data_IF_229421182668
#
_entry.id   IF_229421182668
#
_cell.length_a   1.000
_cell.length_b   1.000
_cell.length_c   1.000
_cell.angle_alpha   90.00
_cell.angle_beta   90.00
_cell.angle_gamma   90.00
#
_symmetry.space_group_name_H-M   'P 1'
#
loop_
_entity.id
_entity.type
_entity.pdbx_description
1 polymer ?
#
# COMPACT_ATOMS: atom_id res chain seq x y z
N UNK A 1 -0.30 -50.78 -62.31
CA UNK A 1 -0.89 -49.80 -62.65
C UNK A 1 -2.35 -49.72 -61.18
N UNK A 2 -1.94 -48.32 -61.04
CA UNK A 2 -3.10 -47.45 -60.61
C UNK A 2 -4.03 -47.57 -59.54
N UNK A 3 -4.61 -47.17 -58.61
CA UNK A 3 -4.19 -45.91 -57.69
C UNK A 3 -5.11 -45.61 -56.87
N UNK A 4 -4.93 -45.06 -55.81
CA UNK A 4 -5.71 -44.65 -54.63
C UNK A 4 -6.53 -45.45 -53.60
N UNK A 5 -6.84 -45.63 -52.66
CA UNK A 5 -6.66 -44.20 -51.38
C UNK A 5 -7.74 -44.27 -50.26
N UNK A 6 -7.44 -44.25 -49.23
CA UNK A 6 -8.44 -44.09 -48.30
C UNK A 6 -8.90 -44.97 -47.61
N UNK A 7 -8.36 -45.16 -46.47
CA UNK A 7 -8.90 -44.77 -45.04
C UNK A 7 -8.43 -45.43 -43.78
N UNK A 8 -7.73 -44.73 -43.17
CA UNK A 8 -7.29 -44.73 -41.96
C UNK A 8 -8.00 -44.41 -40.96
N UNK A 9 -9.40 -45.05 -40.32
CA UNK A 9 -9.80 -44.99 -39.54
C UNK A 9 -10.36 -46.04 -38.43
N UNK A 10 -9.59 -46.22 -37.22
CA UNK A 10 -9.99 -47.31 -36.04
C UNK A 10 -8.76 -47.06 -35.25
N UNK A 11 -8.58 -46.00 -33.96
CA UNK A 11 -8.12 -46.56 -32.77
C UNK A 11 -7.45 -44.85 -32.78
N UNK A 12 -7.54 -44.10 -32.60
CA UNK A 12 -7.07 -42.90 -31.51
C UNK A 12 -7.80 -42.99 -29.98
N UNK A 13 -7.44 -44.00 -29.62
CA UNK A 13 -7.20 -44.14 -28.25
C UNK A 13 -7.38 -42.65 -27.17
N UNK A 14 -7.66 -41.45 -27.40
CA UNK A 14 -7.80 -39.94 -26.98
C UNK A 14 -9.37 -40.90 -25.55
N UNK A 15 -8.97 -41.45 -24.56
CA UNK A 15 -8.43 -41.17 -23.22
C UNK A 15 -9.12 -39.44 -23.16
N UNK A 16 -10.48 -39.35 -23.53
CA UNK A 16 -11.30 -38.19 -23.03
C UNK A 16 -12.06 -38.73 -22.46
N UNK A 17 -10.89 -38.97 -21.23
CA UNK A 17 -11.46 -38.55 -19.49
C UNK A 17 -11.88 -37.07 -19.49
N UNK A 18 -13.03 -36.81 -20.19
CA UNK A 18 -13.18 -34.91 -20.07
C UNK A 18 -13.94 -35.81 -18.64
N UNK A 19 -13.28 -35.36 -17.23
CA UNK A 19 -13.97 -35.60 -16.25
C UNK A 19 -14.12 -33.61 -16.51
N UNK A 20 -15.47 -33.85 -16.92
CA UNK A 20 -16.36 -32.46 -17.07
C UNK A 20 -16.28 -32.13 -15.45
N UNK A 21 -15.20 -30.76 -15.13
CA UNK A 21 -15.31 -30.39 -14.03
C UNK A 21 -16.58 -29.62 -13.69
N UNK A 22 -17.01 -30.70 -12.30
CA UNK A 22 -18.51 -30.43 -12.03
C UNK A 22 -18.66 -28.91 -11.64
N UNK A 23 -19.46 -27.91 -12.21
CA UNK A 23 -19.36 -26.70 -11.99
C UNK A 23 -19.53 -26.44 -10.58
N UNK A 24 -17.96 -25.65 -9.85
CA UNK A 24 -17.82 -25.51 -8.82
C UNK A 24 -18.61 -24.57 -8.14
N UNK A 25 -19.16 -23.99 -8.59
CA UNK A 25 -20.37 -22.84 -7.92
C UNK A 25 -21.74 -23.51 -7.75
N UNK A 26 -21.93 -22.89 -6.31
CA UNK A 26 -23.02 -23.62 -6.15
C UNK A 26 -24.09 -21.91 -6.04
N UNK A 27 -23.85 -21.43 -4.84
CA UNK A 27 -24.49 -19.99 -4.84
C UNK A 27 -22.74 -19.30 -4.90
N UNK A 28 -23.52 -18.56 -5.16
CA UNK A 28 -22.67 -17.55 -6.00
C UNK A 28 -22.82 -15.76 -5.29
N UNK A 29 -21.92 -14.86 -5.44
CA UNK A 29 -22.40 -13.18 -4.70
C UNK A 29 -23.46 -13.26 -6.49
N UNK A 30 -24.44 -12.60 -5.91
CA UNK A 30 -25.54 -11.73 -6.82
C UNK A 30 -24.68 -10.51 -7.23
N UNK A 31 -24.81 -10.45 -8.38
CA UNK A 31 -24.22 -9.07 -9.15
C UNK A 31 -25.00 -7.70 -8.58
N UNK A 32 -24.34 -6.92 -7.91
CA UNK A 32 -24.54 -5.31 -6.99
C UNK A 32 -24.57 -5.54 -5.98
N UNK A 33 -23.96 -6.98 -5.43
CA UNK A 33 -23.20 -7.23 -3.95
C UNK A 33 -21.89 -7.56 -3.77
N UNK A 34 -21.38 -7.36 -2.93
CA UNK A 34 -21.77 -7.06 -1.19
C UNK A 34 -21.98 -5.44 -1.51
N UNK A 35 -22.93 -5.15 -0.51
CA UNK A 35 -23.47 -3.29 -0.32
C UNK A 35 -22.64 -3.26 1.18
N UNK A 36 -21.95 -2.03 0.94
CA UNK A 36 -20.93 -1.87 2.35
C UNK A 36 -21.23 0.00 2.10
N UNK A 37 -21.82 -0.16 3.62
CA UNK A 37 -21.42 1.07 4.54
C UNK A 37 -21.11 1.43 5.98
N UNK A 38 -19.95 2.37 5.72
CA UNK A 38 -19.13 2.66 4.83
C UNK A 38 -18.60 2.08 4.12
N UNK A 39 -17.90 2.87 3.09
CA UNK A 39 -17.22 1.48 2.36
C UNK A 39 -15.55 2.19 2.11
N UNK A 40 -14.54 1.49 2.34
CA UNK A 40 -13.44 1.84 2.38
C UNK A 40 -12.71 2.31 3.64
N UNK A 41 -12.59 3.04 4.03
CA UNK A 41 -11.92 3.65 5.19
C UNK A 41 -12.73 4.05 6.71
N UNK A 42 -13.06 3.22 7.40
CA UNK A 42 -13.91 3.69 8.47
C UNK A 42 -12.71 3.61 9.69
N UNK A 43 -13.67 4.91 10.54
CA UNK A 43 -12.99 5.08 12.08
C UNK A 43 -13.24 4.04 12.92
N UNK A 44 -12.02 3.47 14.02
CA UNK A 44 -12.24 2.83 15.09
C UNK A 44 -13.84 2.97 16.03
N UNK A 45 -14.56 2.25 16.21
CA UNK A 45 -15.96 2.34 16.84
C UNK A 45 -16.98 2.55 15.35
N UNK A 46 -16.80 3.42 14.83
CA UNK A 46 -17.96 3.43 13.84
C UNK A 46 -18.75 2.25 13.46
N UNK A 47 -19.92 2.15 13.27
CA UNK A 47 -20.61 1.51 12.37
C UNK A 47 -20.51 0.87 11.40
N UNK A 48 -20.72 -0.62 11.11
CA UNK A 48 -20.56 -0.81 9.77
C UNK A 48 -21.46 -2.20 9.70
N UNK A 49 -22.09 -1.65 8.08
CA UNK A 49 -23.32 -2.16 7.68
C UNK A 49 -22.98 -3.07 6.53
N UNK A 50 -22.73 -4.10 6.42
CA UNK A 50 -22.59 -5.40 4.67
C UNK A 50 -23.72 -6.27 4.74
N UNK A 51 -24.17 -5.69 3.53
CA UNK A 51 -25.18 -6.83 2.94
C UNK A 51 -24.51 -7.41 1.82
N UNK A 52 -24.75 -8.64 2.13
CA UNK A 52 -24.36 -9.93 0.53
C UNK A 52 -25.13 -10.72 0.35
N UNK A 53 -25.58 -11.01 -0.78
CA UNK A 53 -26.84 -11.93 -1.42
C UNK A 53 -26.18 -13.10 -2.41
N UNK A 54 -26.07 -14.03 -2.15
CA UNK A 54 -25.95 -15.52 -2.23
C UNK A 54 -26.48 -16.42 -3.15
N UNK A 55 -26.58 -16.28 -4.72
CA UNK A 55 -27.42 -16.89 -5.71
C UNK A 55 -27.18 -18.08 -6.54
N UNK A 56 -28.08 -18.82 -6.67
CA UNK A 56 -27.68 -20.04 -7.08
C UNK A 56 -27.36 -19.88 -8.50
N UNK A 57 -26.48 -20.75 -9.27
CA UNK A 57 -25.73 -20.86 -10.72
C UNK A 57 -25.57 -22.11 -10.60
N UNK A 58 -24.73 -23.11 -9.90
CA UNK A 58 -24.55 -24.67 -10.58
C UNK A 58 -25.37 -25.53 -9.70
N UNK A 59 -24.99 -26.76 -10.11
CA UNK A 59 -25.74 -28.08 -9.25
C UNK A 59 -25.94 -27.85 -8.00
N UNK A 60 -27.00 -28.88 -7.84
CA UNK A 60 -27.21 -28.59 -6.33
C UNK A 60 -26.39 -29.78 -5.86
N UNK A 61 -25.77 -29.58 -4.34
CA UNK A 61 -25.20 -30.73 -3.61
C UNK A 61 -25.86 -31.12 -2.35
N UNK A 62 -25.20 -32.25 -2.30
CA UNK A 62 -26.23 -33.30 -1.62
C UNK A 62 -26.47 -32.34 -0.49
N UNK A 63 -25.40 -31.99 0.00
CA UNK A 63 -25.07 -31.17 1.82
C UNK A 63 -24.52 -29.98 1.23
N UNK A 64 -25.01 -28.51 1.86
CA UNK A 64 -24.34 -27.14 1.67
C UNK A 64 -24.09 -27.01 3.19
N UNK A 65 -22.92 -26.30 3.25
CA UNK A 65 -22.81 -25.45 4.71
C UNK A 65 -21.87 -24.04 4.34
N UNK A 66 -22.63 -23.49 5.16
CA UNK A 66 -22.10 -21.53 4.93
C UNK A 66 -21.38 -21.52 6.20
N UNK A 67 -20.07 -21.47 6.01
CA UNK A 67 -19.17 -20.75 7.25
C UNK A 67 -19.11 -18.93 6.52
N UNK A 68 -19.05 -18.63 7.91
CA UNK A 68 -18.79 -16.88 8.22
C UNK A 68 -17.55 -16.26 8.85
N UNK A 69 -17.07 -15.93 8.76
CA UNK A 69 -15.77 -15.18 9.53
C UNK A 69 -16.02 -13.88 10.00
N UNK A 70 -15.81 -13.14 10.82
CA UNK A 70 -16.11 -11.68 10.91
C UNK A 70 -15.15 -11.81 12.03
N UNK A 71 -14.45 -9.88 10.98
CA UNK A 71 -13.45 -9.58 12.00
C UNK A 71 -13.91 -7.68 12.26
N UNK A 72 -14.85 -8.06 12.91
CA UNK A 72 -15.73 -6.50 13.46
C UNK A 72 -15.65 -6.85 15.00
N UNK A 73 -16.29 -5.33 15.63
CA UNK A 73 -16.57 -5.71 17.24
C UNK A 73 -17.91 -5.68 17.09
N UNK A 74 -18.23 -6.58 18.32
CA UNK A 74 -19.91 -6.38 18.88
C UNK A 74 -21.01 -7.10 17.32
N UNK A 75 -20.56 -8.10 16.47
CA UNK A 75 -21.16 -8.69 15.45
C UNK A 75 -22.51 -8.91 15.37
N UNK A 76 -23.48 -8.74 14.63
CA UNK A 76 -24.91 -8.89 14.55
C UNK A 76 -24.86 -8.90 13.19
N UNK A 77 -25.75 -10.83 12.72
CA UNK A 77 -25.84 -11.44 11.56
C UNK A 77 -26.91 -12.05 11.49
N UNK A 78 -27.66 -11.43 10.53
CA UNK A 78 -28.69 -12.20 10.39
C UNK A 78 -28.85 -12.65 8.53
N UNK A 79 -28.77 -14.02 8.56
CA UNK A 79 -29.37 -14.66 7.68
C UNK A 79 -30.26 -15.39 7.16
N UNK A 80 -31.04 -15.24 6.03
CA UNK A 80 -32.10 -15.45 5.68
C UNK A 80 -32.23 -15.83 4.47
N UNK A 81 -32.61 -17.27 4.42
CA UNK A 81 -32.49 -18.11 3.22
C UNK A 81 -34.24 -18.90 3.08
N UNK A 82 -34.66 -18.75 1.91
CA UNK A 82 -36.28 -19.00 1.94
C UNK A 82 -37.37 -18.15 2.69
N UNK A 83 -37.89 -18.92 3.61
CA UNK A 83 -38.87 -18.01 4.56
C UNK A 83 -38.20 -18.11 6.18
N UNK A 84 -36.90 -18.62 6.12
CA UNK A 84 -36.15 -18.57 7.66
C UNK A 84 -35.02 -17.60 7.53
N UNK A 85 -35.24 -16.55 9.06
CA UNK A 85 -34.22 -15.92 8.92
C UNK A 85 -33.52 -16.32 10.32
N UNK A 86 -32.57 -16.51 10.25
CA UNK A 86 -31.43 -16.80 11.63
C UNK A 86 -30.41 -15.84 12.19
N UNK A 87 -30.31 -15.46 13.68
CA UNK A 87 -30.05 -14.24 14.30
C UNK A 87 -29.02 -14.85 15.11
N UNK A 88 -27.25 -14.48 14.63
CA UNK A 88 -26.29 -14.40 15.72
C UNK A 88 -26.10 -13.34 16.16
N UNK A 89 -25.56 -12.86 17.09
CA UNK A 89 -25.55 -12.03 18.35
C UNK A 89 -23.72 -12.49 18.84
N UNK A 90 -22.73 -11.15 18.62
CA UNK A 90 -21.60 -11.29 19.13
C UNK A 90 -20.97 -12.81 18.77
N UNK A 91 -21.29 -13.40 17.88
CA UNK A 91 -20.71 -14.42 17.54
C UNK A 91 -19.50 -14.32 16.20
N UNK A 92 -18.32 -14.21 16.49
CA UNK A 92 -17.07 -13.84 15.25
C UNK A 92 -17.27 -14.88 13.73
N UNK A 93 -17.87 -16.62 14.68
CA UNK A 93 -17.47 -17.26 13.62
C UNK A 93 -19.01 -18.10 13.73
N UNK A 94 -19.68 -18.11 12.45
CA UNK A 94 -20.51 -18.78 12.15
C UNK A 94 -21.08 -19.63 11.45
N UNK A 95 -21.91 -20.92 11.25
CA UNK A 95 -21.88 -22.45 10.90
C UNK A 95 -22.97 -22.42 10.23
N UNK A 96 -23.44 -22.74 8.99
CA UNK A 96 -25.34 -23.04 8.93
C UNK A 96 -25.24 -23.92 7.75
N UNK A 97 -26.22 -25.32 8.20
CA UNK A 97 -26.42 -26.12 7.10
C UNK A 97 -27.51 -25.24 6.31
N UNK A 98 -27.45 -25.17 5.01
CA UNK A 98 -28.11 -24.70 3.97
C UNK A 98 -28.66 -25.53 3.21
N UNK A 99 -30.23 -25.65 2.96
CA UNK A 99 -30.95 -26.66 2.81
C UNK A 99 -31.02 -27.00 1.55
N UNK A 100 -31.34 -27.88 0.83
CA UNK A 100 -31.24 -28.25 -0.34
C UNK A 100 -31.98 -27.54 -1.08
N UNK A 101 -32.50 -27.26 -2.34
CA UNK A 101 -33.56 -26.52 -3.11
C UNK A 101 -33.14 -25.00 -2.74
N UNK A 102 -31.73 -24.20 -2.15
CA UNK A 102 -32.35 -22.90 -1.66
C UNK A 102 -31.73 -21.49 -2.65
N UNK A 103 -32.12 -21.30 -2.72
CA UNK A 103 -32.24 -20.32 -4.22
C UNK A 103 -31.33 -18.81 -4.15
N UNK A 104 -31.52 -18.28 -3.14
CA UNK A 104 -31.03 -17.31 -2.49
C UNK A 104 -30.62 -17.08 -0.87
N UNK A 105 -29.73 -16.96 -0.36
CA UNK A 105 -29.34 -16.57 0.93
C UNK A 105 -28.97 -15.22 0.56
N UNK A 106 -29.63 -14.37 1.96
CA UNK A 106 -29.35 -12.95 2.39
C UNK A 106 -28.23 -12.67 3.69
N UNK A 107 -27.78 -12.39 3.76
CA UNK A 107 -26.69 -12.32 4.80
C UNK A 107 -26.49 -10.47 5.11
N UNK A 108 -27.27 -9.89 6.53
CA UNK A 108 -27.13 -8.95 6.81
C UNK A 108 -26.29 -8.59 8.38
N UNK A 109 -25.24 -8.23 7.60
CA UNK A 109 -24.00 -8.13 9.16
C UNK A 109 -24.37 -6.34 9.47
N UNK A 110 -24.42 -6.36 10.96
CA UNK A 110 -24.40 -5.28 11.66
C UNK A 110 -23.18 -5.20 12.61
N UNK A 111 -22.53 -4.07 12.93
CA UNK A 111 -21.56 -4.54 13.92
C UNK A 111 -20.90 -2.55 13.88
N UNK A 112 -19.57 -3.04 14.58
CA UNK A 112 -18.65 -1.65 14.96
C UNK A 112 -17.67 -1.97 14.23
N UNK A 113 -16.41 -1.06 13.61
CA UNK A 113 -15.07 -1.32 13.29
C UNK A 113 -14.43 -1.43 14.60
N UNK A 114 -13.40 -2.47 14.59
CA UNK A 114 -12.46 -2.82 15.67
C UNK A 114 -11.88 -1.71 16.07
N UNK A 115 -11.01 -1.78 17.56
CA UNK A 115 -10.11 -1.02 17.68
C UNK A 115 -8.40 -1.72 16.78
N UNK A 116 -8.06 -1.18 16.65
CA UNK A 116 -6.79 -1.46 15.81
C UNK A 116 -5.78 -0.27 16.43
N UNK A 117 -4.44 -0.94 16.24
CA UNK A 117 -3.13 0.44 16.79
C UNK A 117 -2.64 1.00 15.77
N UNK A 118 -3.35 0.38 14.17
CA UNK A 118 -2.44 1.08 13.07
C UNK A 118 -3.47 1.09 12.10
N UNK A 119 -3.31 1.81 11.17
CA UNK A 119 -4.10 1.55 9.73
C UNK A 119 -3.68 0.15 9.29
N UNK A 120 -5.46 -0.56 9.59
CA UNK A 120 -5.33 -2.04 9.50
C UNK A 120 -6.38 -2.48 8.50
N UNK A 121 -5.91 -3.23 7.59
CA UNK A 121 -7.04 -4.21 7.21
C UNK A 121 -7.36 -4.87 7.61
N UNK A 122 -8.68 -5.25 7.48
CA UNK A 122 -9.77 -6.36 7.97
C UNK A 122 -10.88 -7.34 7.05
N UNK A 123 -11.00 -8.04 7.26
CA UNK A 123 -11.97 -9.20 6.52
C UNK A 123 -13.11 -8.53 6.80
N UNK A 124 -13.74 -7.80 6.99
CA UNK A 124 -14.83 -7.47 7.74
C UNK A 124 -16.00 -8.66 8.06
N UNK A 125 -16.08 -9.44 6.94
CA UNK A 125 -16.87 -10.73 6.17
C UNK A 125 -16.23 -11.23 5.26
N UNK A 126 -16.02 -12.66 5.66
CA UNK A 126 -15.25 -13.67 4.87
C UNK A 126 -16.42 -14.56 4.44
N UNK A 127 -16.76 -15.18 3.71
CA UNK A 127 -17.95 -16.31 3.39
C UNK A 127 -17.19 -17.40 2.38
N UNK A 128 -17.22 -18.52 3.10
CA UNK A 128 -17.02 -19.95 2.65
C UNK A 128 -18.09 -20.81 2.71
N UNK A 129 -18.54 -21.27 1.48
CA UNK A 129 -19.07 -22.69 0.80
C UNK A 129 -18.78 -23.81 1.09
N UNK A 130 -18.80 -24.94 1.65
CA UNK A 130 -18.21 -26.21 1.97
C UNK A 130 -19.27 -26.83 1.08
N UNK A 131 -19.57 -27.48 0.08
CA UNK A 131 -20.24 -28.12 -0.33
C UNK A 131 -20.08 -29.77 -0.82
N UNK A 132 -20.86 -30.75 -0.91
CA UNK A 132 -20.39 -32.28 -1.01
C UNK A 132 -21.55 -32.75 -2.01
N UNK A 133 -21.00 -33.25 -3.08
CA UNK A 133 -21.99 -33.66 -4.12
C UNK A 133 -22.12 -35.08 -4.32
N UNK A 134 -20.89 -36.29 -4.41
CA UNK A 134 -20.95 -37.37 -4.02
C UNK A 134 -20.21 -38.30 -2.88
N UNK A 135 -21.14 -39.26 -2.95
CA UNK A 135 -20.80 -40.42 -1.40
C UNK A 135 -19.72 -41.36 -1.82
N UNK A 136 -18.75 -41.22 -2.72
CA UNK A 136 -18.05 -41.82 -3.25
C UNK A 136 -16.36 -41.91 -3.42
N UNK A 137 -16.38 -40.44 -3.69
CA UNK A 137 -15.62 -39.36 -3.30
C UNK A 137 -15.05 -38.23 -2.33
N UNK A 138 -14.95 -38.76 -1.19
CA UNK A 138 -14.94 -38.24 0.09
C UNK A 138 -14.22 -36.95 0.17
N UNK A 139 -15.48 -35.39 -0.48
CA UNK A 139 -14.47 -34.57 0.12
C UNK A 139 -15.17 -33.29 0.08
N UNK A 140 -15.41 -32.67 0.91
CA UNK A 140 -16.32 -30.86 0.69
C UNK A 140 -15.33 -29.88 -0.11
N UNK A 141 -15.92 -29.61 -1.08
CA UNK A 141 -15.41 -28.55 -2.29
C UNK A 141 -15.76 -27.46 -1.12
N UNK A 142 -14.49 -26.83 -0.95
CA UNK A 142 -14.52 -25.56 -0.41
C UNK A 142 -14.76 -24.01 -1.24
N UNK A 143 -16.01 -23.29 -1.76
CA UNK A 143 -15.94 -22.77 -2.57
C UNK A 143 -15.76 -21.17 -1.77
N UNK A 144 -14.60 -20.28 -2.02
CA UNK A 144 -14.50 -18.98 -1.58
C UNK A 144 -16.24 -17.95 -2.39
N UNK A 145 -17.02 -17.18 -1.58
CA UNK A 145 -17.86 -17.02 -1.88
C UNK A 145 -17.67 -15.35 -1.63
N UNK A 146 -17.03 -14.78 -1.23
CA UNK A 146 -16.88 -13.23 -0.71
C UNK A 146 -16.07 -13.36 -0.23
N UNK A 147 -15.26 -12.21 -0.26
CA UNK A 147 -14.55 -11.28 1.23
C UNK A 147 -14.68 -9.74 1.10
N UNK A 148 -15.02 -9.26 2.30
CA UNK A 148 -15.53 -7.69 2.11
C UNK A 148 -14.35 -7.32 3.23
N UNK A 149 -13.27 -6.39 2.47
CA UNK A 149 -12.02 -5.96 2.88
C UNK A 149 -12.52 -3.93 3.54
N UNK A 150 -12.31 -4.14 4.93
CA UNK A 150 -12.26 -2.78 5.10
C UNK A 150 -10.77 -1.97 6.16
N UNK A 151 -10.84 -0.94 5.93
CA UNK A 151 -9.65 -0.01 6.54
C UNK A 151 -10.42 0.56 7.25
N UNK A 152 -9.59 -0.10 8.75
CA UNK A 152 -9.90 0.56 10.29
C UNK A 152 -8.78 1.34 10.77
N UNK A 153 -9.24 2.83 10.98
CA UNK A 153 -8.01 3.82 11.40
C UNK A 153 -8.72 4.49 12.37
N UNK A 154 -8.04 5.86 12.74
CA UNK A 154 -8.59 6.67 13.60
C UNK A 154 -7.85 8.12 13.42
N UNK A 155 -8.35 9.18 14.13
CA UNK A 155 -8.14 10.36 13.60
C UNK A 155 -6.20 10.82 13.71
N UNK A 156 -6.13 10.08 14.92
CA UNK A 156 -4.34 10.21 15.38
C UNK A 156 -3.62 9.32 14.66
N UNK A 157 -3.75 8.06 14.80
CA UNK A 157 -3.06 7.24 13.58
C UNK A 157 -2.66 7.71 12.01
N UNK A 158 -4.16 8.23 11.25
CA UNK A 158 -4.19 8.72 10.28
C UNK A 158 -3.10 9.87 9.81
N UNK A 159 -2.96 10.93 11.45
CA UNK A 159 -2.24 12.40 11.47
C UNK A 159 -0.57 11.76 11.55
N UNK A 160 -0.68 10.90 12.54
CA UNK A 160 0.68 10.59 12.71
C UNK A 160 1.57 9.86 11.57
N UNK A 161 0.61 9.10 10.64
CA UNK A 161 1.18 8.34 9.54
C UNK A 161 1.07 9.70 8.47
N UNK A 162 0.72 10.88 8.31
CA UNK A 162 1.33 11.64 7.65
C UNK A 162 2.28 12.27 8.11
N UNK A 163 2.25 12.60 9.62
CA UNK A 163 3.58 13.26 9.91
C UNK A 163 4.82 12.37 9.58
N UNK A 164 5.08 10.99 9.65
CA UNK A 164 5.71 10.50 9.37
C UNK A 164 6.07 10.21 7.74
N UNK A 165 5.31 10.55 7.10
CA UNK A 165 4.92 10.60 5.51
C UNK A 165 6.22 12.45 5.01
N UNK A 166 5.62 13.26 6.08
CA UNK A 166 6.15 14.57 5.50
C UNK A 166 7.77 14.81 6.38
N UNK A 167 7.61 13.94 7.27
CA UNK A 167 9.12 13.35 8.06
C UNK A 167 10.02 13.05 7.05
N UNK A 168 10.03 11.74 6.16
CA UNK A 168 10.65 11.17 5.54
C UNK A 168 10.80 11.74 4.13
N UNK A 169 9.47 12.34 3.96
CA UNK A 169 9.76 14.21 2.37
C UNK A 169 10.80 14.74 2.73
N UNK A 170 11.15 15.60 3.98
CA UNK A 170 12.06 16.28 4.56
C UNK A 170 13.29 15.54 4.60
N UNK A 171 13.29 14.53 5.38
CA UNK A 171 14.81 13.80 4.79
C UNK A 171 15.27 13.72 3.84
N UNK A 172 14.78 12.81 2.17
CA UNK A 172 15.02 13.48 1.04
C UNK A 172 15.44 14.27 1.08
N UNK A 173 14.59 15.34 0.80
CA UNK A 173 15.15 16.66 0.57
C UNK A 173 16.68 16.97 1.26
N UNK A 174 16.62 17.06 2.72
CA UNK A 174 17.76 17.16 3.87
C UNK A 174 19.15 16.51 2.69
N UNK A 175 19.01 15.66 2.55
CA UNK A 175 20.10 14.33 2.16
C UNK A 175 20.22 14.85 0.90
N UNK A 176 19.26 15.21 -0.24
CA UNK A 176 19.85 16.39 -1.77
C UNK A 176 20.61 17.27 -1.46
N UNK A 177 20.41 18.16 -0.29
CA UNK A 177 20.79 19.74 -0.31
C UNK A 177 22.19 19.39 0.30
N UNK A 178 22.53 18.44 0.94
CA UNK A 178 24.02 18.11 2.21
C UNK A 178 24.67 17.12 0.90
N UNK A 179 24.07 16.46 0.16
CA UNK A 179 25.17 15.94 -0.75
C UNK A 179 25.60 16.79 -1.66
N UNK A 180 24.97 17.98 -2.12
CA UNK A 180 25.02 18.97 -3.12
C UNK A 180 26.11 19.81 -2.65
N UNK A 181 25.81 20.24 -1.20
CA UNK A 181 27.01 21.13 -0.27
C UNK A 181 28.30 20.24 -0.35
N UNK A 182 28.60 18.68 0.32
CA UNK A 182 29.82 18.25 -0.16
C UNK A 182 30.48 17.80 -1.52
N UNK A 183 29.68 17.83 -2.54
CA UNK A 183 30.24 18.06 -4.24
C UNK A 183 30.38 18.78 -4.47
N UNK A 184 30.51 20.19 -3.68
CA UNK A 184 31.08 21.66 -3.11
C UNK A 184 32.30 21.50 -2.54
N UNK A 185 32.50 20.46 -1.93
CA UNK A 185 34.01 20.73 -1.12
C UNK A 185 33.61 21.35 0.51
N UNK A 186 32.19 21.72 0.48
CA UNK A 186 31.52 22.24 1.77
C UNK A 186 31.79 20.92 2.91
N UNK A 187 32.11 21.32 3.87
CA UNK A 187 32.45 20.38 5.43
C UNK A 187 31.03 20.30 5.86
N UNK A 188 30.44 19.09 5.85
CA UNK A 188 29.18 18.91 6.07
C UNK A 188 29.28 17.50 7.38
N UNK A 189 29.94 17.74 8.17
CA UNK A 189 30.24 16.74 9.34
C UNK A 189 28.77 16.96 10.34
N UNK A 190 28.72 18.27 10.69
CA UNK A 190 27.51 18.87 11.34
C UNK A 190 26.50 17.77 10.78
N UNK A 191 26.13 18.27 9.77
CA UNK A 191 24.83 18.48 9.10
C UNK A 191 24.38 16.94 8.83
N UNK A 192 25.62 16.03 8.52
CA UNK A 192 25.48 14.62 8.83
C UNK A 192 25.20 13.76 10.08
N UNK A 193 26.06 14.35 10.89
CA UNK A 193 25.33 14.10 12.37
C UNK A 193 24.12 14.35 12.81
N UNK A 194 23.45 15.32 12.03
CA UNK A 194 22.11 15.71 12.34
C UNK A 194 21.04 14.85 12.00
N UNK A 195 21.69 14.70 10.28
CA UNK A 195 20.93 14.19 9.07
C UNK A 195 20.50 12.58 9.88
N UNK A 196 21.60 12.18 10.23
CA UNK A 196 21.83 10.69 11.16
C UNK A 196 20.84 10.35 12.74
N UNK A 197 20.30 11.39 13.42
CA UNK A 197 19.96 11.82 14.25
C UNK A 197 18.33 11.71 13.86
N UNK A 198 18.15 12.53 13.14
CA UNK A 198 16.74 12.53 12.23
C UNK A 198 16.29 11.67 11.38
N UNK A 199 17.28 10.71 10.82
CA UNK A 199 16.68 9.60 10.26
C UNK A 199 16.45 8.54 11.22
N UNK A 200 17.23 8.67 12.42
CA UNK A 200 16.98 7.19 13.50
C UNK A 200 15.47 7.77 14.28
N UNK A 201 14.97 9.05 14.47
CA UNK A 201 13.93 9.37 15.20
C UNK A 201 12.85 8.88 14.07
N UNK A 202 12.88 9.17 12.78
CA UNK A 202 11.86 8.32 11.60
C UNK A 202 11.59 7.33 11.87
N UNK A 203 12.67 6.43 12.21
CA UNK A 203 13.04 4.95 12.00
C UNK A 203 12.83 4.42 13.36
N UNK A 204 12.38 5.39 14.47
CA UNK A 204 11.79 4.72 15.59
C UNK A 204 10.41 5.07 15.67
N UNK A 205 10.12 6.58 15.16
CA UNK A 205 8.72 6.97 15.01
C UNK A 205 7.38 5.43 13.97
N UNK A 206 8.81 5.01 13.10
CA UNK A 206 8.20 4.05 12.03
C UNK A 206 7.72 2.47 13.51
N UNK A 207 8.49 2.43 14.28
CA UNK A 207 8.50 1.09 14.85
C UNK A 207 7.42 1.80 15.74
N UNK A 208 7.20 2.42 16.89
CA UNK A 208 6.24 3.07 17.35
C UNK A 208 4.73 2.97 17.43
N UNK A 209 4.90 3.36 15.60
CA UNK A 209 3.64 3.36 14.89
C UNK A 209 3.38 2.27 14.65
N UNK A 210 3.81 1.04 14.25
CA UNK A 210 3.67 -0.12 14.12
C UNK A 210 3.90 -1.07 15.52
N UNK A 211 4.15 -0.78 16.90
CA UNK A 211 3.48 -1.42 17.89
C UNK A 211 2.23 -0.62 18.60
N UNK A 212 1.21 0.46 17.98
CA UNK A 212 0.42 1.01 18.43
C UNK A 212 0.78 2.17 19.42
N UNK A 213 2.15 2.34 19.55
CA UNK A 213 2.54 4.09 20.55
C UNK A 213 2.37 5.22 19.61
N UNK A 214 1.47 5.40 19.23
CA UNK A 214 0.70 6.34 18.20
C UNK A 214 1.20 7.85 18.78
N UNK A 215 1.48 7.93 19.87
CA UNK A 215 1.34 9.44 20.23
C UNK A 215 2.89 9.50 20.66
N UNK A 216 3.84 8.52 20.63
CA UNK A 216 5.05 8.35 20.62
C UNK A 216 5.75 8.91 19.83
N UNK A 217 5.68 7.69 18.39
CA UNK A 217 5.16 7.82 16.71
C UNK A 217 5.36 9.56 16.44
N UNK A 218 3.94 10.10 16.52
CA UNK A 218 3.66 11.49 16.42
C UNK A 218 4.57 12.25 16.88
N UNK A 219 5.05 12.42 17.92
CA UNK A 219 5.88 13.09 18.61
C UNK A 219 6.95 13.27 18.01
N UNK A 220 8.04 11.45 17.68
CA UNK A 220 9.27 11.70 16.79
C UNK A 220 9.21 11.77 15.67
N UNK A 221 8.13 11.74 14.89
CA UNK A 221 7.76 12.52 13.55
C UNK A 221 8.27 13.89 13.26
N UNK A 222 7.68 14.53 14.49
CA UNK A 222 7.53 16.06 14.52
C UNK A 222 8.91 16.31 15.09
N UNK A 223 9.13 15.65 16.14
CA UNK A 223 10.51 16.12 16.17
C UNK A 223 12.17 16.13 14.94
N UNK A 224 11.68 14.62 14.27
CA UNK A 224 12.25 14.70 13.04
C UNK A 224 12.50 15.57 11.70
N UNK A 225 11.09 16.09 11.84
CA UNK A 225 10.62 17.37 10.97
C UNK A 225 11.51 18.68 11.41
N UNK A 226 11.70 18.92 12.55
CA UNK A 226 11.91 20.28 12.95
C UNK A 226 13.26 20.13 13.03
N UNK A 227 14.18 19.03 13.49
CA UNK A 227 15.18 18.86 13.07
C UNK A 227 16.17 18.91 11.34
N UNK A 228 14.83 18.30 10.47
CA UNK A 228 15.58 18.40 8.76
C UNK A 228 15.39 20.13 8.47
N UNK A 229 14.04 20.55 9.04
CA UNK A 229 13.88 22.03 8.54
C UNK A 229 15.18 22.58 8.83
N UNK A 230 15.93 22.42 10.29
CA UNK A 230 16.71 23.29 10.32
C UNK A 230 17.80 22.91 9.62
N UNK A 231 18.31 21.47 9.37
CA UNK A 231 19.34 20.93 8.25
C UNK A 231 19.53 21.45 6.89
N UNK A 232 18.18 21.70 6.68
CA UNK A 232 17.56 22.07 5.25
C UNK A 232 18.03 23.88 5.31
N UNK A 233 17.50 24.32 6.19
CA UNK A 233 17.43 25.94 6.33
C UNK A 233 19.25 26.22 6.05
N UNK A 234 20.00 25.71 7.02
CA UNK A 234 21.49 25.83 6.89
C UNK A 234 21.98 25.24 6.01
N UNK A 235 21.32 24.09 4.96
CA UNK A 235 22.37 23.81 4.07
C UNK A 235 22.08 24.81 3.10
N UNK A 236 20.92 25.49 3.11
CA UNK A 236 20.18 26.55 2.05
C UNK A 236 21.40 28.07 2.05
N UNK A 237 21.68 28.05 3.41
CA UNK A 237 22.82 29.18 3.74
C UNK A 237 24.12 29.24 3.44
N UNK A 238 24.23 27.58 3.75
CA UNK A 238 25.89 27.49 3.10
C UNK A 238 25.82 27.32 1.51
N UNK A 239 24.83 26.95 1.02
CA UNK A 239 24.91 26.92 -0.65
C UNK A 239 25.15 28.29 -0.76
N UNK A 240 24.10 29.40 -0.65
CA UNK A 240 24.41 30.88 -0.96
C UNK A 240 25.64 31.21 -0.77
N UNK A 241 26.74 30.93 0.35
CA UNK A 241 27.59 31.66 0.96
C UNK A 241 28.79 31.19 -0.30
N UNK A 242 28.61 30.17 -0.61
CA UNK A 242 29.63 29.30 -1.37
C UNK A 242 29.32 29.70 -3.00
N UNK A 243 28.11 30.20 -3.29
CA UNK A 243 27.89 30.99 -5.25
C UNK A 243 28.67 32.27 -4.53
N UNK A 244 28.55 33.03 -3.68
CA UNK A 244 29.21 34.57 -3.36
C UNK A 244 30.49 34.19 -3.56
N UNK A 245 30.97 33.13 -2.84
CA UNK A 245 32.17 33.10 -2.85
C UNK A 245 33.30 32.99 -3.89
N UNK A 246 32.64 31.74 -5.09
CA UNK A 246 32.92 31.55 -6.55
C UNK A 246 32.97 32.52 -7.11
N UNK A 247 31.79 33.48 -6.74
CA UNK A 247 31.41 34.59 -8.35
C UNK A 247 32.79 35.31 -8.05
N UNK A 248 32.76 36.07 -6.75
CA UNK A 248 33.87 36.71 -5.76
C UNK A 248 35.36 36.26 -6.50
N UNK A 249 36.05 34.76 -6.56
CA UNK A 249 37.06 34.41 -6.88
C UNK A 249 36.84 34.58 -8.31
N UNK A 250 36.11 34.04 -9.37
CA UNK A 250 36.14 34.30 -10.55
C UNK A 250 36.41 35.91 -11.01
N UNK A 251 36.00 37.20 -10.89
CA UNK A 251 36.07 38.36 -11.14
C UNK A 251 37.13 38.94 -10.31
N UNK A 252 38.51 37.80 -9.62
CA UNK A 252 39.41 38.41 -9.10
C UNK A 252 40.25 37.48 -10.04
N UNK A 253 40.23 36.71 -10.52
CA UNK A 253 40.86 35.77 -11.64
C UNK A 253 40.62 36.86 -12.99
N UNK A 254 39.65 37.08 -13.22
CA UNK A 254 39.55 38.24 -14.57
C UNK A 254 40.42 39.46 -14.28
N UNK A 255 40.48 39.82 -13.16
CA UNK A 255 40.84 41.09 -13.32
C UNK A 255 42.05 40.95 -12.78
N UNK A 256 42.80 39.90 -12.50
CA UNK A 256 44.18 39.66 -12.17
C UNK A 256 44.66 39.33 -14.03
N UNK A 257 44.10 38.87 -14.64
CA UNK A 257 44.38 38.16 -16.29
C UNK A 257 44.41 39.55 -16.95
N UNK A 258 43.61 40.61 -16.58
CA UNK A 258 43.21 41.63 -17.54
C UNK A 258 44.71 42.46 -17.03
N UNK A 259 44.80 42.61 -16.05
CA UNK A 259 45.91 43.58 -15.50
C UNK A 259 47.41 42.67 -15.83
N UNK A 260 47.63 41.81 -16.08
CA UNK A 260 49.04 40.76 -16.64
C UNK A 260 49.05 41.62 -17.83
N UNK A 261 47.75 40.82 -18.67
CA UNK A 261 48.00 41.55 -20.48
C UNK A 261 48.50 43.08 -20.04
N UNK A 262 47.76 43.73 -20.10
CA UNK A 262 47.57 45.20 -19.74
C UNK A 262 49.30 45.31 -19.54
N UNK A 263 50.36 45.07 -18.61
CA UNK A 263 51.39 44.75 -18.31
C UNK A 263 52.96 44.47 -19.54
N UNK A 264 52.10 43.55 -20.03
CA UNK A 264 52.47 42.26 -21.35
C UNK A 264 52.88 43.64 -22.50
N UNK A 265 51.52 44.30 -22.26
CA UNK A 265 51.22 45.19 -23.88
C UNK A 265 52.10 46.70 -23.29
N UNK A 266 52.29 47.35 -21.84
CA UNK A 266 52.99 48.08 -22.15
C UNK A 266 54.48 48.19 -22.12
N UNK A 267 54.99 46.83 -21.72
CA UNK A 267 56.25 46.48 -21.81
C UNK A 267 56.60 46.19 -23.26
N UNK A 268 55.87 45.70 -23.97
CA UNK A 268 55.90 45.53 -25.46
C UNK A 268 55.99 46.95 -26.31
N UNK A 269 55.07 47.60 -25.71
CA UNK A 269 55.02 49.15 -26.41
C UNK A 269 56.44 50.00 -25.93
N UNK A 270 57.02 49.76 -24.63
CA UNK A 270 57.92 50.08 -24.16
C UNK A 270 59.14 49.58 -25.31
N UNK A 271 59.27 48.37 -25.43
CA UNK A 271 60.50 47.92 -26.17
C UNK A 271 60.12 48.35 -27.73
N UNK A 272 58.74 48.44 -28.12
CA UNK A 272 58.84 48.87 -29.44
C UNK A 272 59.13 50.30 -29.86
N UNK A 273 59.20 51.10 -28.83
CA UNK A 273 59.41 52.56 -28.44
C UNK A 273 61.33 52.97 -28.70
N UNK A 274 62.07 51.82 -28.04
CA UNK A 274 63.00 51.69 -27.83
C UNK A 274 63.54 51.35 -28.86
N UNK A 275 63.48 50.77 -29.89
CA UNK A 275 63.69 50.28 -31.26
C UNK A 275 63.15 51.26 -32.12
N UNK A 276 62.19 52.24 -32.15
CA UNK A 276 61.53 53.12 -33.02
C UNK A 276 62.57 54.52 -32.67
N UNK A 277 63.33 54.77 -31.82
CA UNK A 277 63.80 55.92 -31.28
C UNK A 277 62.66 56.98 -30.29
#
# INVERSE_FOLDING_TARGET
>A
MKMSGFIILGMLVLSLGIVAGLPTNYLVVEKGYPKVSPAGVVKIGNPIAIDLVLKKQGVEPQIAKLNLTLDIANPIVYISYDSKTESFIGKRQIELNIPNGTKLVKISLRGNAPKVSSLTEIDALSTKMYVYYDPENNGYINIPNGTVILNVTDVLITQTLSEISTAESKLSLAENQVKELESRGVNTTSLNSRLKVAKDSINLAKKEQASGAVDMAKSNAMQATLLLNDIISQAQKQKVSVAKTSAYKKYILIGAGIVIILVIVILLLRAKRDELG
#
